data_IF_241515897417
#
_entry.id   IF_241515897417
#
_cell.length_a   1.000
_cell.length_b   1.000
_cell.length_c   1.000
_cell.angle_alpha   90.00
_cell.angle_beta   90.00
_cell.angle_gamma   90.00
#
_symmetry.space_group_name_H-M   'P 1'
#
loop_
_entity.id
_entity.type
_entity.pdbx_description
1 polymer ?
#
# COMPACT_ATOMS: atom_id res chain seq x y z
N UNK A 1 2.27 -22.41 17.03
CA UNK A 1 0.95 -21.04 17.11
C UNK A 1 -0.52 -22.02 16.54
N UNK A 2 -1.05 -20.93 16.94
CA UNK A 2 -2.50 -21.46 16.10
C UNK A 2 -2.70 -20.43 15.21
N UNK A 3 -3.46 -20.95 13.84
CA UNK A 3 -3.37 -20.03 12.95
C UNK A 3 -4.60 -19.00 12.90
N UNK A 4 -4.90 -18.34 12.75
CA UNK A 4 -5.28 -16.89 12.89
C UNK A 4 -6.90 -16.73 11.95
N UNK A 5 -7.99 -16.73 12.13
CA UNK A 5 -8.95 -16.50 11.48
C UNK A 5 -9.58 -15.22 11.76
N UNK A 6 -11.14 -15.35 10.54
CA UNK A 6 -11.54 -14.18 10.74
C UNK A 6 -12.03 -13.55 11.93
N UNK A 7 -12.37 -14.48 12.65
CA UNK A 7 -13.06 -13.76 14.33
C UNK A 7 -11.65 -13.14 14.81
N UNK A 8 -10.69 -13.92 15.01
CA UNK A 8 -9.56 -13.09 15.57
C UNK A 8 -9.41 -11.82 14.79
N UNK A 9 -8.99 -11.44 13.49
CA UNK A 9 -9.14 -10.08 12.78
C UNK A 9 -10.01 -9.36 13.47
N UNK A 10 -11.46 -9.85 13.48
CA UNK A 10 -12.40 -8.62 14.27
C UNK A 10 -12.24 -7.93 15.53
N UNK A 11 -11.60 -8.92 16.35
CA UNK A 11 -11.26 -8.38 17.49
C UNK A 11 -9.72 -7.15 17.43
N UNK A 12 -9.34 -7.30 16.43
CA UNK A 12 -8.00 -6.31 16.06
C UNK A 12 -8.76 -5.06 15.10
N UNK A 13 -9.67 -4.95 14.79
CA UNK A 13 -10.27 -4.08 14.28
C UNK A 13 -10.31 -2.85 14.83
N UNK A 14 -11.19 -2.88 16.44
CA UNK A 14 -10.69 -1.13 16.91
C UNK A 14 -9.23 -0.99 17.46
N UNK A 15 -8.34 -1.38 17.57
CA UNK A 15 -6.84 -1.28 17.34
C UNK A 15 -6.37 -0.64 16.27
N UNK A 16 -6.60 -1.32 15.29
CA UNK A 16 -6.61 -0.45 13.55
C UNK A 16 -7.07 0.44 13.62
N UNK A 17 -8.42 0.81 14.04
CA UNK A 17 -9.10 1.91 13.45
C UNK A 17 -8.16 3.36 14.43
N UNK A 18 -8.66 2.85 15.79
CA UNK A 18 -7.79 3.51 16.99
C UNK A 18 -6.24 3.86 16.16
N UNK A 19 -5.94 3.64 15.22
CA UNK A 19 -4.44 4.28 14.89
C UNK A 19 -4.60 5.25 13.22
N UNK A 20 -6.07 5.13 13.09
CA UNK A 20 -6.92 5.99 12.09
C UNK A 20 -7.14 6.08 10.73
N UNK A 21 -6.51 4.57 10.71
CA UNK A 21 -6.58 4.05 8.81
C UNK A 21 -8.16 3.65 9.10
N UNK A 22 -8.52 3.69 7.27
CA UNK A 22 -10.05 3.40 6.80
C UNK A 22 -10.16 2.24 6.20
N UNK A 23 -8.37 1.69 5.54
CA UNK A 23 -9.40 0.49 5.21
C UNK A 23 -8.27 -0.82 5.60
N UNK A 24 -8.66 -2.06 6.19
CA UNK A 24 -8.17 -3.07 6.35
C UNK A 24 -7.82 -3.98 5.05
N UNK A 25 -6.58 -4.33 4.28
CA UNK A 25 -6.34 -4.99 3.79
C UNK A 25 -6.00 -6.72 4.16
N UNK A 26 -6.42 -7.89 3.27
CA UNK A 26 -6.14 -8.98 3.79
C UNK A 26 -5.47 -9.41 2.07
N UNK A 27 -4.49 -10.32 2.14
CA UNK A 27 -4.06 -10.91 1.33
C UNK A 27 -4.47 -11.94 0.78
N UNK A 28 -4.40 -12.32 -0.14
CA UNK A 28 -5.59 -13.71 -1.23
C UNK A 28 -6.43 -14.63 0.14
N UNK A 29 -7.46 -14.79 0.59
CA UNK A 29 -7.97 -15.57 1.62
C UNK A 29 -8.41 -17.09 1.05
N UNK A 30 -8.04 -17.35 -0.12
CA UNK A 30 -8.24 -18.75 -0.67
C UNK A 30 -7.73 -19.70 -0.18
N UNK A 31 -7.90 -20.88 -0.87
CA UNK A 31 -7.63 -22.37 -0.42
C UNK A 31 -6.42 -22.51 -0.84
N UNK A 32 -4.70 -22.79 -0.11
CA UNK A 32 -3.34 -22.87 -0.24
C UNK A 32 -3.48 -24.08 -1.16
N UNK A 33 -2.87 -24.34 -2.17
CA UNK A 33 -2.32 -25.09 -2.73
C UNK A 33 -1.52 -26.29 -2.10
N UNK A 34 -1.43 -27.80 -2.21
CA UNK A 34 -0.39 -28.45 -1.69
C UNK A 34 0.60 -28.27 -2.54
N UNK A 35 0.69 -29.08 -3.77
CA UNK A 35 1.62 -29.51 -5.04
C UNK A 35 2.67 -28.26 -5.20
N UNK A 36 4.04 -28.42 -4.70
CA UNK A 36 4.71 -27.48 -4.71
C UNK A 36 4.94 -26.35 -3.74
N UNK A 37 4.16 -26.85 -2.75
CA UNK A 37 4.23 -25.62 -1.57
C UNK A 37 5.35 -24.92 -0.96
N UNK A 38 5.62 -24.09 -0.85
CA UNK A 38 6.45 -23.19 -0.29
C UNK A 38 6.78 -22.92 1.47
N UNK A 39 8.06 -23.27 1.55
CA UNK A 39 8.33 -23.35 3.11
C UNK A 39 8.66 -22.70 3.86
N UNK A 40 9.06 -22.03 4.52
CA UNK A 40 9.50 -20.96 5.78
C UNK A 40 10.45 -20.41 4.72
N UNK A 41 10.35 -18.96 5.03
CA UNK A 41 11.44 -18.23 4.22
C UNK A 41 11.27 -17.77 2.77
N UNK A 42 10.27 -18.71 2.12
CA UNK A 42 10.38 -19.31 0.94
C UNK A 42 10.95 -20.27 0.25
N UNK A 43 11.27 -21.01 1.39
CA UNK A 43 11.71 -22.66 1.04
C UNK A 43 10.73 -23.05 -0.05
N UNK A 44 11.83 -23.63 -1.00
CA UNK A 44 11.04 -24.42 -2.33
C UNK A 44 10.21 -25.59 -1.97
N UNK A 45 11.22 -26.56 -0.15
CA UNK A 45 10.64 -27.37 0.49
C UNK A 45 9.26 -27.05 1.54
N UNK A 46 8.33 -27.57 1.99
CA UNK A 46 7.31 -27.19 2.40
C UNK A 46 7.59 -28.59 4.00
N UNK A 47 7.41 -28.22 5.12
CA UNK A 47 7.27 -29.05 5.75
C UNK A 47 5.80 -29.47 6.45
N UNK A 48 5.70 -30.56 6.97
CA UNK A 48 4.50 -30.97 7.22
C UNK A 48 3.40 -29.64 7.57
N UNK A 49 3.77 -28.83 8.66
CA UNK A 49 3.29 -27.70 9.42
C UNK A 49 3.60 -26.54 8.10
N UNK A 50 3.98 -26.66 7.95
CA UNK A 50 4.03 -25.21 6.62
C UNK A 50 2.70 -24.58 6.12
N UNK A 51 2.40 -23.76 6.52
CA UNK A 51 1.44 -22.80 6.17
C UNK A 51 0.80 -22.82 4.14
N UNK A 52 2.15 -22.72 3.65
CA UNK A 52 2.43 -22.42 1.83
C UNK A 52 2.48 -20.57 2.11
N UNK A 53 1.87 -20.78 0.46
CA UNK A 53 2.08 -18.69 0.20
C UNK A 53 0.37 -18.90 -0.12
N UNK A 54 -0.33 -17.54 0.39
CA UNK A 54 -1.42 -17.37 0.01
C UNK A 54 -1.44 -17.20 -1.45
N UNK A 55 -0.58 -16.53 -2.12
CA UNK A 55 -1.06 -16.67 -3.23
C UNK A 55 -0.41 -17.55 -4.11
N UNK A 56 -0.67 -18.90 -3.57
CA UNK A 56 -0.73 -20.19 -3.90
C UNK A 56 -2.20 -20.90 -4.20
N UNK A 57 -2.98 -19.88 -5.04
CA UNK A 57 -4.55 -20.06 -4.91
C UNK A 57 -5.04 -20.99 -5.36
N UNK A 58 -6.12 -22.10 -4.43
CA UNK A 58 -6.74 -23.10 -5.39
C UNK A 58 -6.35 -24.29 -4.50
N UNK A 59 -7.22 -25.12 -4.12
CA UNK A 59 -6.87 -26.56 -3.69
C UNK A 59 -8.01 -27.53 -3.74
N UNK A 60 -8.34 -28.73 -3.40
CA UNK A 60 -9.62 -29.45 -3.55
C UNK A 60 -11.03 -28.76 -2.44
N UNK A 61 -10.57 -27.57 -2.32
CA UNK A 61 -12.04 -26.97 -1.41
C UNK A 61 -12.52 -26.08 -2.08
N UNK A 62 -11.52 -25.21 -3.46
CA UNK A 62 -11.79 -24.42 -4.67
C UNK A 62 -10.89 -23.52 -4.88
N UNK A 63 -11.43 -22.29 -5.50
CA UNK A 63 -10.59 -21.66 -6.02
C UNK A 63 -10.79 -20.25 -5.68
N UNK A 64 -10.70 -19.17 -6.44
CA UNK A 64 -10.91 -17.64 -5.85
C UNK A 64 -12.19 -16.63 -5.26
N UNK A 65 -12.92 -17.74 -5.35
CA UNK A 65 -14.39 -17.99 -4.97
C UNK A 65 -14.57 -18.64 -3.92
N UNK A 66 -13.73 -19.15 -3.30
CA UNK A 66 -13.64 -20.04 -1.95
C UNK A 66 -12.89 -18.97 -0.54
N UNK A 67 -12.93 -19.92 0.76
CA UNK A 67 -12.07 -19.47 1.44
C UNK A 67 -11.49 -20.55 2.45
N UNK A 68 -9.99 -20.43 2.53
CA UNK A 68 -8.91 -21.00 2.85
C UNK A 68 -9.94 -21.04 4.31
N UNK A 69 -10.38 -22.87 4.31
CA UNK A 69 -10.79 -23.15 6.06
C UNK A 69 -10.66 -23.15 7.37
N UNK A 70 -9.50 -22.41 7.30
CA UNK A 70 -8.32 -22.62 8.29
C UNK A 70 -8.93 -21.17 9.10
N UNK A 71 -9.34 -20.00 8.08
CA UNK A 71 -9.76 -18.62 7.99
C UNK A 71 -11.09 -18.72 9.08
N UNK A 72 -11.88 -19.73 7.73
CA UNK A 72 -13.03 -19.68 8.62
C UNK A 72 -14.26 -20.18 7.36
N UNK A 73 -15.57 -19.41 7.54
CA UNK A 73 -16.58 -19.46 6.72
C UNK A 73 -16.61 -18.51 5.70
N UNK A 74 -17.50 -18.54 4.49
CA UNK A 74 -18.10 -17.15 3.94
C UNK A 74 -18.51 -16.24 4.66
N UNK A 75 -19.56 -16.85 5.59
CA UNK A 75 -20.62 -16.15 6.66
C UNK A 75 -19.77 -15.34 7.57
N UNK A 76 -18.07 -15.92 7.98
CA UNK A 76 -17.43 -15.68 8.81
C UNK A 76 -16.63 -14.36 8.47
N UNK A 77 -16.29 -14.75 7.16
CA UNK A 77 -15.49 -13.46 6.21
C UNK A 77 -16.77 -11.86 6.12
N UNK A 78 -18.19 -12.56 5.74
CA UNK A 78 -19.03 -11.58 5.75
C UNK A 78 -19.34 -10.79 7.14
N UNK A 79 -19.06 -11.26 8.12
CA UNK A 79 -19.42 -10.72 9.58
C UNK A 79 -17.87 -9.91 9.78
N UNK A 80 -17.09 -10.37 9.13
CA UNK A 80 -15.65 -9.43 9.25
C UNK A 80 -15.89 -8.05 8.37
N UNK A 81 -16.74 -8.32 7.20
CA UNK A 81 -17.01 -7.16 6.11
C UNK A 81 -18.09 -6.08 7.19
N UNK A 82 -18.72 -6.75 8.02
CA UNK A 82 -19.84 -6.22 8.49
C UNK A 82 -19.16 -5.18 10.12
N UNK A 83 -18.26 -6.09 10.61
CA UNK A 83 -17.76 -5.65 11.54
C UNK A 83 -17.27 -4.18 11.01
N UNK A 84 -16.10 -4.55 10.10
CA UNK A 84 -15.32 -3.35 9.66
C UNK A 84 -15.98 -2.05 8.99
N UNK A 85 -17.09 -1.93 8.38
CA UNK A 85 -17.89 -0.82 8.36
C UNK A 85 -18.36 -0.22 9.61
N UNK A 86 -19.34 -1.45 10.62
CA UNK A 86 -19.36 -0.62 11.84
C UNK A 86 -18.16 0.01 12.49
N UNK A 87 -16.72 0.07 12.48
CA UNK A 87 -15.82 0.74 12.82
C UNK A 87 -15.62 1.96 12.13
N UNK A 88 -15.85 2.20 10.94
CA UNK A 88 -15.61 2.70 9.72
C UNK A 88 -14.93 2.21 8.98
N UNK A 89 -14.77 1.48 8.71
CA UNK A 89 -13.73 1.14 7.76
C UNK A 89 -13.98 -0.15 6.43
N UNK A 90 -13.34 0.07 5.34
CA UNK A 90 -13.41 -0.87 4.30
C UNK A 90 -12.46 -2.05 4.56
N UNK A 91 -12.97 -3.09 3.74
CA UNK A 91 -11.93 -4.12 3.34
C UNK A 91 -11.50 -4.11 2.00
N UNK A 92 -10.41 -4.47 1.87
CA UNK A 92 -9.81 -4.17 0.44
C UNK A 92 -8.75 -5.93 0.75
N UNK A 93 -9.38 -6.37 -0.45
CA UNK A 93 -8.97 -7.86 -0.75
C UNK A 93 -8.21 -7.79 -1.96
N UNK A 94 -7.00 -8.84 -1.81
CA UNK A 94 -6.01 -9.18 -2.98
C UNK A 94 -6.97 -9.68 -4.18
N UNK A 95 -6.57 -9.58 -5.56
CA UNK A 95 -7.15 -9.89 -6.54
C UNK A 95 -4.90 -10.24 -7.22
N UNK A 96 -5.19 -11.69 -6.98
CA UNK A 96 -3.99 -12.15 -7.91
C UNK A 96 -4.88 -13.51 -8.74
N UNK A 97 -4.49 -12.74 -9.95
CA UNK A 97 -4.73 -14.08 -11.15
C UNK A 97 -3.83 -14.67 -11.31
N UNK A 98 -3.69 -15.85 -10.69
CA UNK A 98 -2.85 -17.51 -10.63
C UNK A 98 -3.25 -18.22 -9.94
N UNK A 99 -2.82 -19.23 -10.44
CA UNK A 99 -3.29 -20.55 -9.75
C UNK A 99 -2.42 -21.45 -8.92
N UNK A 100 -2.68 -21.87 -7.69
CA UNK A 100 -1.85 -23.04 -7.37
C UNK A 100 -1.88 -24.21 -8.82
N UNK A 101 -1.30 -25.30 -8.71
CA UNK A 101 -1.50 -26.24 -9.43
C UNK A 101 -2.12 -27.50 -9.13
N UNK A 102 -3.11 -27.19 -8.10
CA UNK A 102 -4.29 -27.57 -7.59
C UNK A 102 -5.66 -27.24 -8.10
N UNK A 103 -5.15 -26.04 -8.22
CA UNK A 103 -6.66 -25.37 -8.52
C UNK A 103 -7.79 -25.89 -9.75
N UNK A 104 -9.04 -25.88 -9.54
CA UNK A 104 -10.33 -26.37 -9.75
C UNK A 104 -10.15 -26.29 -11.30
N UNK A 105 -9.30 -25.04 -11.55
CA UNK A 105 -9.84 -24.58 -12.86
C UNK A 105 -8.65 -25.45 -14.34
N UNK A 106 -7.49 -26.01 -13.56
CA UNK A 106 -6.57 -27.13 -14.38
C UNK A 106 -7.37 -28.00 -14.81
N UNK A 107 -8.33 -28.82 -13.95
CA UNK A 107 -8.97 -29.84 -14.38
C UNK A 107 -10.33 -29.43 -14.95
N UNK A 108 -10.85 -28.53 -15.38
CA UNK A 108 -12.47 -27.80 -15.56
C UNK A 108 -11.84 -27.48 -16.87
N UNK A 109 -11.06 -26.41 -17.13
CA UNK A 109 -10.32 -25.46 -18.48
C UNK A 109 -9.14 -25.91 -18.25
N UNK A 110 -8.47 -26.59 -18.98
CA UNK A 110 -6.99 -27.02 -19.05
C UNK A 110 -6.43 -25.78 -20.12
N UNK A 111 -7.28 -25.52 -20.89
CA UNK A 111 -6.94 -24.99 -22.06
C UNK A 111 -7.13 -23.14 -21.84
N UNK A 112 -7.09 -22.88 -20.44
CA UNK A 112 -6.94 -21.98 -20.08
C UNK A 112 -5.25 -21.61 -19.40
N UNK A 113 -5.05 -22.61 -19.41
CA UNK A 113 -3.29 -22.47 -18.75
C UNK A 113 -2.18 -22.66 -20.09
N UNK A 114 -0.98 -22.65 -19.92
CA UNK A 114 0.12 -23.11 -20.79
C UNK A 114 0.43 -24.00 -20.51
N UNK A 115 1.18 -24.99 -21.32
CA UNK A 115 1.64 -26.48 -21.19
C UNK A 115 2.60 -26.44 -22.17
N UNK A 116 4.01 -27.11 -21.41
CA UNK A 116 4.53 -27.20 -22.30
C UNK A 116 4.24 -28.34 -23.42
N UNK A 117 5.47 -28.63 -24.30
CA UNK A 117 5.03 -29.72 -25.11
C UNK A 117 4.92 -30.70 -24.83
N UNK A 118 5.90 -31.47 -24.02
CA UNK A 118 6.06 -32.82 -23.18
C UNK A 118 5.04 -32.41 -22.32
N UNK A 119 3.74 -32.35 -22.22
CA UNK A 119 2.98 -31.85 -21.67
C UNK A 119 2.71 -31.52 -19.90
N UNK A 120 3.70 -30.98 -19.57
CA UNK A 120 3.54 -30.76 -18.32
C UNK A 120 3.43 -29.22 -18.01
N UNK A 121 3.10 -28.64 -17.08
CA UNK A 121 2.39 -27.34 -16.53
C UNK A 121 3.80 -26.04 -16.82
N UNK A 122 3.30 -25.10 -17.43
CA UNK A 122 3.63 -23.91 -17.52
C UNK A 122 3.91 -22.94 -16.19
N UNK A 123 5.04 -22.98 -15.02
CA UNK A 123 4.95 -22.57 -14.04
C UNK A 123 5.48 -20.80 -14.31
N UNK A 124 4.91 -20.05 -13.17
CA UNK A 124 5.10 -18.64 -13.05
C UNK A 124 6.94 -18.55 -13.09
N UNK A 125 7.82 -17.43 -14.18
CA UNK A 125 8.43 -17.08 -13.56
C UNK A 125 8.85 -15.77 -14.08
N UNK A 126 9.97 -15.13 -12.63
CA UNK A 126 10.13 -14.14 -12.76
C UNK A 126 11.87 -13.88 -12.23
N UNK A 127 12.86 -14.21 -13.60
CA UNK A 127 14.00 -14.70 -12.88
C UNK A 127 14.52 -13.34 -12.43
N UNK A 128 15.29 -13.71 -11.46
CA UNK A 128 16.15 -14.95 -11.14
C UNK A 128 15.09 -16.21 -10.08
N UNK A 129 13.83 -15.62 -10.24
CA UNK A 129 12.82 -16.09 -9.43
C UNK A 129 12.19 -17.27 -10.07
N UNK A 130 11.92 -18.61 -9.20
CA UNK A 130 11.18 -19.65 -10.15
C UNK A 130 9.97 -19.76 -9.11
N UNK A 131 8.66 -19.63 -9.29
CA UNK A 131 7.68 -19.54 -8.31
C UNK A 131 6.80 -21.15 -9.19
N UNK A 132 7.27 -22.14 -8.16
CA UNK A 132 6.75 -23.59 -9.09
C UNK A 132 5.30 -23.59 -8.13
N UNK A 133 5.13 -23.19 -7.42
CA UNK A 133 3.82 -23.51 -6.26
C UNK A 133 2.82 -22.61 -7.18
N UNK A 134 2.92 -21.45 -8.38
CA UNK A 134 2.07 -21.29 -9.21
C UNK A 134 2.03 -21.08 -10.80
N UNK A 135 0.77 -21.06 -11.19
CA UNK A 135 0.70 -21.01 -12.71
C UNK A 135 0.13 -20.01 -12.86
N UNK A 136 0.97 -19.56 -14.28
CA UNK A 136 -0.26 -18.24 -14.92
C UNK A 136 -1.39 -18.24 -15.61
N UNK A 137 -2.29 -18.15 -15.67
CA UNK A 137 -3.81 -17.91 -16.60
C UNK A 137 -3.33 -17.79 -18.09
N UNK A 138 -3.67 -18.32 -19.38
CA UNK A 138 -3.06 -17.63 -20.54
C UNK A 138 -4.72 -17.36 -20.77
N UNK A 139 -4.38 -15.55 -21.26
CA UNK A 139 -5.39 -14.60 -21.16
C UNK A 139 -5.88 -14.79 -22.81
N UNK A 140 -5.40 -15.69 -23.95
CA UNK A 140 -5.55 -15.53 -25.21
C UNK A 140 -5.34 -16.49 -25.61
N UNK A 141 -5.33 -17.80 -24.45
CA UNK A 141 -5.09 -19.74 -25.31
C UNK A 141 -4.40 -19.90 -26.03
N UNK A 142 -4.17 -20.88 -26.61
CA UNK A 142 -3.87 -21.57 -27.84
C UNK A 142 -4.29 -22.10 -28.71
N UNK A 143 -5.82 -21.34 -29.05
CA UNK A 143 -7.12 -21.42 -29.55
C UNK A 143 -7.03 -19.79 -30.37
N UNK A 144 -7.27 -20.00 -31.52
CA UNK A 144 -7.60 -18.70 -32.36
C UNK A 144 -9.45 -18.43 -32.15
N UNK A 145 -9.68 -18.99 -30.92
CA UNK A 145 -11.19 -18.44 -31.06
C UNK A 145 -11.75 -17.30 -29.97
N UNK A 146 -12.14 -15.94 -30.02
CA UNK A 146 -12.79 -15.29 -29.28
C UNK A 146 -13.71 -15.79 -28.65
N UNK A 147 -14.72 -16.70 -28.24
CA UNK A 147 -15.44 -17.32 -27.46
C UNK A 147 -14.38 -17.99 -26.21
N UNK A 148 -13.24 -18.28 -26.45
CA UNK A 148 -12.83 -19.02 -25.14
C UNK A 148 -12.12 -18.13 -24.37
N UNK A 149 -11.63 -17.12 -25.32
CA UNK A 149 -10.57 -15.90 -24.66
C UNK A 149 -11.65 -15.11 -23.73
N UNK A 150 -12.85 -15.09 -24.13
CA UNK A 150 -14.23 -14.15 -23.69
C UNK A 150 -14.69 -15.04 -22.06
N UNK A 151 -14.33 -16.75 -22.05
CA UNK A 151 -14.94 -17.48 -20.99
C UNK A 151 -13.90 -17.26 -19.37
N UNK A 152 -12.74 -17.32 -20.06
CA UNK A 152 -11.56 -17.01 -19.09
C UNK A 152 -12.41 -15.63 -18.61
N UNK A 153 -12.09 -14.44 -18.83
CA UNK A 153 -12.31 -12.96 -18.67
C UNK A 153 -13.68 -13.08 -18.15
N UNK A 154 -14.60 -13.69 -18.34
CA UNK A 154 -15.85 -13.47 -17.74
C UNK A 154 -15.75 -14.17 -16.39
N UNK A 155 -15.21 -15.57 -16.35
CA UNK A 155 -14.95 -16.18 -14.61
C UNK A 155 -13.91 -15.00 -13.91
N UNK A 156 -13.16 -14.57 -14.52
CA UNK A 156 -12.46 -13.47 -13.89
C UNK A 156 -12.80 -12.20 -13.05
N UNK A 157 -13.88 -11.80 -14.00
CA UNK A 157 -15.15 -10.58 -13.66
C UNK A 157 -15.77 -11.09 -12.26
N UNK A 158 -16.75 -12.27 -13.01
CA UNK A 158 -17.53 -12.98 -11.93
C UNK A 158 -16.81 -13.43 -10.63
N UNK A 159 -15.26 -13.62 -10.32
CA UNK A 159 -14.83 -13.68 -8.91
C UNK A 159 -14.55 -12.52 -8.09
N UNK A 160 -14.77 -11.20 -8.94
CA UNK A 160 -14.51 -9.86 -8.25
C UNK A 160 -16.05 -9.41 -8.45
N UNK A 161 -16.93 -9.70 -8.73
CA UNK A 161 -18.55 -9.93 -8.66
C UNK A 161 -18.73 -10.54 -7.46
N UNK A 162 -18.14 -11.63 -7.49
CA UNK A 162 -18.58 -12.76 -6.03
C UNK A 162 -18.10 -11.81 -5.05
N UNK A 163 -17.04 -11.19 -4.21
CA UNK A 163 -16.71 -10.38 -3.67
C UNK A 163 -17.02 -9.37 -3.34
N UNK A 164 -17.48 -8.55 -4.42
CA UNK A 164 -18.36 -7.13 -4.30
C UNK A 164 -19.76 -7.68 -3.73
N UNK A 165 -20.50 -8.64 -4.02
CA UNK A 165 -21.71 -9.05 -3.45
C UNK A 165 -21.51 -9.06 -2.44
N UNK A 166 -20.63 -9.73 -1.89
CA UNK A 166 -20.39 -10.18 -0.17
C UNK A 166 -19.37 -8.49 0.09
N UNK A 167 -19.71 -7.77 0.15
CA UNK A 167 -19.12 -6.19 0.53
C UNK A 167 -17.97 -5.87 0.56
N UNK A 168 -17.47 -6.45 -0.32
CA UNK A 168 -15.55 -6.14 -0.73
C UNK A 168 -16.31 -4.72 -1.77
N UNK A 169 -15.43 -3.95 -1.21
CA UNK A 169 -15.32 -3.11 -2.80
C UNK A 169 -13.84 -2.18 -2.83
N UNK A 170 -12.83 -2.97 -2.61
CA UNK A 170 -11.55 -2.41 -2.70
C UNK A 170 -10.57 -3.64 -3.28
N UNK A 171 -10.12 -3.56 -4.39
CA UNK A 171 -9.18 -4.55 -4.84
C UNK A 171 -7.68 -4.58 -5.00
N UNK A 172 -6.95 -4.70 -3.78
CA UNK A 172 -5.40 -4.56 -4.68
C UNK A 172 -5.19 -5.80 -5.68
N UNK A 173 -4.53 -5.38 -6.71
CA UNK A 173 -4.32 -6.34 -7.82
C UNK A 173 -2.78 -6.64 -7.90
N UNK A 174 -2.80 -8.01 -7.88
CA UNK A 174 -1.52 -8.25 -7.51
C UNK A 174 -0.71 -8.44 -9.72
N UNK A 175 0.55 -7.68 -9.37
CA UNK A 175 1.58 -7.50 -10.86
C UNK A 175 0.41 -7.38 -12.00
N UNK A 176 -0.74 -6.29 -12.05
CA UNK A 176 -1.33 -5.97 -12.87
C UNK A 176 -0.72 -5.78 -15.18
N UNK A 177 0.63 -4.92 -14.40
CA UNK A 177 1.43 -4.76 -15.56
C UNK A 177 2.10 -6.42 -16.40
N UNK A 178 1.66 -7.66 -15.81
CA UNK A 178 2.42 -8.96 -16.67
C UNK A 178 0.67 -9.02 -16.95
N UNK A 179 -0.28 -9.25 -17.26
CA UNK A 179 -1.48 -9.48 -17.90
C UNK A 179 -2.30 -7.67 -19.23
N UNK A 180 -2.66 -8.33 -19.94
CA UNK A 180 -3.03 -7.54 -21.03
C UNK A 180 -3.72 -6.45 -20.10
N UNK A 181 -3.38 -5.20 -21.04
CA UNK A 181 -4.38 -3.88 -20.92
C UNK A 181 -5.73 -4.32 -21.15
N UNK A 182 -5.89 -4.39 -22.37
CA UNK A 182 -7.40 -4.85 -22.90
C UNK A 182 -8.52 -5.42 -21.60
N UNK A 183 -7.52 -6.24 -21.65
CA UNK A 183 -8.39 -6.97 -20.13
C UNK A 183 -8.54 -6.19 -18.98
N UNK A 184 -7.88 -5.26 -18.28
CA UNK A 184 -7.99 -4.70 -17.43
C UNK A 184 -8.96 -3.43 -17.60
N UNK A 185 -8.92 -2.74 -18.57
CA UNK A 185 -10.14 -2.04 -19.14
C UNK A 185 -10.98 -2.18 -19.14
N UNK A 186 -11.56 -3.91 -20.19
CA UNK A 186 -12.71 -4.86 -20.22
C UNK A 186 -13.30 -4.92 -18.71
N UNK A 187 -12.94 -5.41 -17.74
CA UNK A 187 -12.92 -5.91 -16.74
C UNK A 187 -13.32 -4.50 -15.33
N UNK A 188 -12.76 -3.87 -15.73
CA UNK A 188 -12.94 -2.06 -14.62
C UNK A 188 -14.28 -2.10 -14.92
N UNK A 189 -14.29 -1.67 -16.52
CA UNK A 189 -15.46 -1.08 -17.11
C UNK A 189 -16.75 -2.25 -16.83
N UNK A 190 -16.52 -3.43 -16.70
CA UNK A 190 -17.95 -3.73 -16.62
C UNK A 190 -18.57 -4.04 -14.99
N UNK A 191 -17.39 -3.70 -14.43
CA UNK A 191 -17.37 -3.98 -12.84
C UNK A 191 -18.44 -2.08 -12.68
N UNK A 192 -17.48 -1.24 -13.14
CA UNK A 192 -17.79 0.19 -12.88
C UNK A 192 -19.25 0.34 -13.49
N UNK A 193 -19.73 -0.07 -14.25
CA UNK A 193 -21.33 0.11 -14.55
C UNK A 193 -21.98 -0.82 -14.11
N UNK A 194 -21.94 -1.13 -12.95
CA UNK A 194 -22.68 -2.05 -12.05
C UNK A 194 -22.26 -1.56 -11.00
N UNK A 195 -20.91 -1.54 -10.32
CA UNK A 195 -20.77 -0.83 -8.73
C UNK A 195 -19.29 0.10 -9.08
N UNK A 196 -20.11 1.64 -9.02
CA UNK A 196 -18.66 2.59 -9.41
C UNK A 196 -18.12 2.94 -8.72
N UNK A 197 -18.62 2.70 -7.65
CA UNK A 197 -17.59 2.43 -6.21
C UNK A 197 -16.60 1.86 -6.06
N UNK A 198 -16.61 0.49 -6.68
CA UNK A 198 -15.57 -0.32 -6.76
C UNK A 198 -13.91 0.30 -7.10
N UNK A 199 -12.72 0.16 -5.77
CA UNK A 199 -11.49 0.96 -6.39
C UNK A 199 -10.60 -0.34 -6.61
N UNK A 200 -9.82 -0.03 -7.82
CA UNK A 200 -9.14 -1.05 -7.74
C UNK A 200 -7.70 -0.41 -7.67
N UNK A 201 -6.72 -0.86 -7.28
CA UNK A 201 -5.00 -0.63 -6.71
C UNK A 201 -4.33 -1.40 -7.01
N UNK A 202 -3.87 -0.61 -8.33
CA UNK A 202 -2.58 -1.50 -9.04
C UNK A 202 -1.55 -1.57 -8.16
N UNK A 203 -0.58 -2.80 -8.16
CA UNK A 203 0.65 -3.14 -7.69
C UNK A 203 1.67 -3.42 -8.59
N UNK A 204 1.91 -2.26 -9.31
CA UNK A 204 2.49 -2.33 -10.82
C UNK A 204 4.27 -1.56 -10.39
N UNK A 205 5.19 -2.13 -9.75
CA UNK A 205 6.44 -1.81 -9.63
C UNK A 205 7.26 -1.37 -11.19
N UNK A 206 6.94 -0.80 -12.13
CA UNK A 206 7.31 -0.75 -13.34
C UNK A 206 7.85 0.26 -14.03
N UNK A 207 8.10 0.69 -15.31
CA UNK A 207 8.70 2.11 -15.54
C UNK A 207 7.60 2.56 -15.69
N UNK A 208 7.39 4.49 -15.58
CA UNK A 208 6.32 5.63 -15.15
C UNK A 208 5.46 5.08 -16.50
N UNK A 209 5.91 4.43 -17.90
CA UNK A 209 4.63 4.88 -18.74
C UNK A 209 4.11 3.66 -18.55
N UNK A 210 4.22 3.00 -17.95
CA UNK A 210 3.11 1.72 -17.81
C UNK A 210 2.52 1.88 -16.99
N UNK A 211 2.95 2.22 -15.24
CA UNK A 211 2.29 2.38 -14.14
C UNK A 211 1.43 3.47 -14.09
N UNK A 212 1.61 5.02 -15.16
CA UNK A 212 0.31 5.54 -15.77
C UNK A 212 -0.37 5.44 -16.50
N UNK A 213 -0.19 4.28 -18.01
CA UNK A 213 -0.98 3.78 -18.34
C UNK A 213 -2.23 2.56 -17.81
N UNK A 214 -2.02 1.99 -16.83
CA UNK A 214 -2.73 1.62 -15.93
C UNK A 214 -3.65 2.58 -15.42
N UNK A 215 -3.39 3.33 -14.70
CA UNK A 215 -4.02 4.47 -14.26
C UNK A 215 -5.04 5.17 -15.29
N UNK A 216 -4.80 5.63 -16.29
CA UNK A 216 -5.65 5.66 -17.33
C UNK A 216 -6.34 4.96 -18.32
N UNK A 217 -6.36 3.52 -18.07
CA UNK A 217 -7.42 2.55 -18.49
C UNK A 217 -8.21 2.18 -16.95
N UNK A 218 -8.28 2.83 -16.42
CA UNK A 218 -9.18 2.37 -15.26
C UNK A 218 -9.04 2.61 -13.78
N UNK A 219 -7.80 2.38 -13.32
CA UNK A 219 -6.60 1.70 -12.01
C UNK A 219 -7.66 3.31 -11.11
N UNK A 220 -8.23 3.20 -10.18
CA UNK A 220 -8.08 4.42 -9.47
C UNK A 220 -6.77 4.34 -8.77
N UNK A 221 -6.54 4.27 -8.20
CA UNK A 221 -5.11 3.69 -7.15
C UNK A 221 -3.79 3.13 -8.01
N UNK A 222 -2.86 3.73 -7.13
CA UNK A 222 -1.61 2.58 -7.82
C UNK A 222 -0.63 2.56 -6.59
N UNK A 223 0.55 1.93 -6.31
CA UNK A 223 1.86 1.65 -5.54
C UNK A 223 2.57 2.73 -6.17
N UNK A 224 3.85 3.23 -5.82
CA UNK A 224 4.69 4.11 -6.38
C UNK A 224 5.93 3.68 -6.02
N UNK A 225 6.77 4.34 -6.60
CA UNK A 225 8.30 4.45 -6.43
C UNK A 225 8.83 4.89 -4.74
N UNK A 226 8.05 5.22 -3.97
CA UNK A 226 8.04 6.50 -2.86
C UNK A 226 8.42 5.53 -1.74
N UNK A 227 8.42 4.08 -2.17
CA UNK A 227 9.24 2.56 -1.21
C UNK A 227 10.43 2.73 -0.93
N UNK A 228 11.08 3.31 -2.45
CA UNK A 228 12.30 3.65 -2.62
C UNK A 228 12.83 4.97 -2.84
N UNK A 229 12.24 5.47 -2.49
CA UNK A 229 13.22 7.23 -2.43
C UNK A 229 13.37 7.50 -1.25
N UNK A 230 15.22 7.93 -0.93
CA UNK A 230 14.98 8.22 0.75
C UNK A 230 15.87 9.25 0.20
N UNK A 231 16.85 9.78 -0.87
CA UNK A 231 17.37 11.27 -0.58
C UNK A 231 16.18 12.05 -1.20
N UNK A 232 16.95 13.62 -0.84
CA UNK A 232 16.24 14.49 -0.86
C UNK A 232 15.76 14.92 -2.58
N UNK A 233 16.67 14.75 -3.07
CA UNK A 233 16.98 15.10 -4.52
C UNK A 233 15.56 14.33 -5.21
N UNK A 234 15.73 13.05 -4.62
CA UNK A 234 14.92 12.09 -5.25
C UNK A 234 13.41 12.28 -4.79
N UNK A 235 13.13 12.21 -3.49
CA UNK A 235 11.66 12.94 -3.14
C UNK A 235 11.45 13.92 -3.52
N UNK A 236 12.15 15.37 -4.01
CA UNK A 236 11.88 16.56 -4.34
C UNK A 236 10.95 16.36 -5.77
N UNK A 237 12.27 15.55 -6.31
CA UNK A 237 11.53 15.24 -7.79
C UNK A 237 10.63 14.22 -8.64
N UNK A 238 10.21 13.19 -7.45
CA UNK A 238 9.15 12.35 -7.54
C UNK A 238 7.17 12.74 -6.83
N UNK A 239 7.72 13.91 -5.13
CA UNK A 239 7.02 14.67 -5.10
C UNK A 239 6.36 16.01 -6.23
N UNK A 240 6.99 16.04 -6.96
CA UNK A 240 6.93 17.11 -7.70
C UNK A 240 6.16 16.43 -9.18
N UNK A 241 6.62 15.60 -9.57
CA UNK A 241 6.20 14.86 -10.73
C UNK A 241 4.68 14.60 -10.31
N UNK A 242 4.20 13.92 -9.66
CA UNK A 242 3.03 13.21 -9.08
C UNK A 242 2.23 14.17 -8.73
N UNK A 243 2.73 15.41 -8.01
CA UNK A 243 1.95 16.29 -7.86
C UNK A 243 1.35 17.48 -8.58
N UNK A 244 1.90 17.72 -9.80
CA UNK A 244 1.86 18.34 -11.24
C UNK A 244 1.31 18.20 -12.09
N UNK A 245 0.32 18.35 -13.35
CA UNK A 245 0.03 17.98 -14.57
C UNK A 245 0.93 17.50 -15.36
N UNK A 246 1.23 16.13 -16.05
CA UNK A 246 -0.14 15.86 -16.39
C UNK A 246 -0.43 14.52 -15.23
N UNK A 247 0.59 14.39 -14.81
CA UNK A 247 0.18 13.25 -13.76
C UNK A 247 -0.53 13.19 -12.75
N UNK A 248 -0.89 14.61 -12.11
CA UNK A 248 -1.84 14.74 -10.79
C UNK A 248 -3.09 14.51 -11.38
N UNK A 249 -3.50 14.73 -12.76
CA UNK A 249 -4.94 14.94 -13.11
C UNK A 249 -5.18 13.05 -13.31
N UNK A 250 -4.48 12.27 -13.35
CA UNK A 250 -5.19 10.88 -13.70
C UNK A 250 -4.11 10.00 -12.85
N UNK A 251 -3.24 9.83 -12.53
CA UNK A 251 -2.60 9.22 -11.20
C UNK A 251 -2.81 9.45 -9.99
N UNK A 252 -3.44 8.33 -9.07
CA UNK A 252 -3.58 8.71 -7.24
C UNK A 252 -2.98 8.12 -7.14
N UNK A 253 -1.39 8.16 -6.64
CA UNK A 253 -0.52 8.23 -5.93
C UNK A 253 -0.96 7.27 -4.49
N UNK A 254 -0.38 6.08 -4.04
CA UNK A 254 -0.69 5.37 -2.27
C UNK A 254 0.99 5.52 -2.29
N UNK A 255 1.20 5.73 -0.69
CA UNK A 255 2.70 6.11 -0.38
C UNK A 255 2.73 4.45 0.49
N UNK A 256 2.81 3.19 -0.16
CA UNK A 256 3.17 2.41 1.14
C UNK A 256 4.91 2.49 1.45
N UNK A 257 4.83 2.53 2.54
CA UNK A 257 6.09 2.24 3.75
C UNK A 257 6.82 1.14 3.46
N UNK A 258 6.28 0.08 3.12
CA UNK A 258 6.45 -1.73 3.33
C UNK A 258 5.14 -2.24 2.69
N UNK A 259 5.84 -3.49 2.05
CA UNK A 259 4.57 -4.24 1.86
C UNK A 259 4.73 -5.86 2.40
N UNK A 260 4.01 -6.68 2.16
CA UNK A 260 4.57 -8.24 2.78
C UNK A 260 5.45 -8.63 2.17
N UNK A 261 5.64 -7.91 0.41
CA UNK A 261 6.96 -8.65 0.11
C UNK A 261 8.12 -7.56 -0.35
N UNK A 262 8.57 -6.40 0.51
CA UNK A 262 8.78 -5.58 0.19
C UNK A 262 9.91 -4.97 1.88
N UNK A 263 10.70 -4.98 2.17
CA UNK A 263 11.21 -4.92 3.89
C UNK A 263 12.39 -3.82 3.01
N UNK A 264 12.25 -2.60 2.47
CA UNK A 264 13.00 -1.41 1.84
C UNK A 264 14.46 -1.41 2.68
N UNK A 265 15.36 -1.31 2.15
CA UNK A 265 16.81 -1.35 2.87
C UNK A 265 16.96 -0.20 4.02
N UNK A 266 16.78 0.88 3.89
CA UNK A 266 16.50 2.30 4.65
C UNK A 266 15.58 1.65 5.79
N UNK A 267 14.31 0.54 5.87
CA UNK A 267 14.38 0.21 7.62
C UNK A 267 14.94 -1.15 7.94
N UNK A 268 15.64 -1.32 7.12
CA UNK A 268 16.59 -2.60 7.83
C UNK A 268 17.20 -1.92 8.98
N UNK A 269 18.14 -0.95 8.67
CA UNK A 269 19.32 -0.20 9.04
C UNK A 269 19.40 0.78 10.07
N UNK A 270 17.73 1.72 9.75
CA UNK A 270 17.48 2.99 10.53
C UNK A 270 17.13 3.13 11.48
N UNK A 271 16.55 1.75 12.55
CA UNK A 271 15.89 1.72 13.78
C UNK A 271 14.60 2.63 13.63
N UNK A 272 14.13 2.63 15.09
CA UNK A 272 12.78 3.70 14.97
C UNK A 272 12.92 4.94 14.34
N UNK A 273 13.78 5.61 14.64
CA UNK A 273 13.79 6.96 13.78
C UNK A 273 13.42 6.86 11.97
N UNK A 274 13.80 5.65 11.49
CA UNK A 274 13.23 5.39 10.20
C UNK A 274 12.31 5.28 9.72
N UNK A 275 11.69 4.68 11.03
CA UNK A 275 9.99 4.19 10.98
C UNK A 275 9.45 5.16 10.95
N UNK A 276 9.76 6.54 11.91
CA UNK A 276 8.99 8.03 11.99
C UNK A 276 9.44 8.85 10.96
N UNK A 277 10.53 8.98 10.58
CA UNK A 277 10.46 9.48 8.82
C UNK A 277 10.03 8.82 7.83
N UNK A 278 9.63 7.45 7.33
CA UNK A 278 9.19 6.70 6.45
C UNK A 278 7.11 7.36 6.37
N UNK A 279 7.24 7.02 8.07
CA UNK A 279 5.78 7.50 8.30
C UNK A 279 5.11 8.99 7.80
N UNK A 280 6.14 10.33 8.30
CA UNK A 280 6.01 11.43 8.15
C UNK A 280 5.67 11.94 6.65
N UNK A 281 6.54 11.12 6.13
CA UNK A 281 7.00 11.32 4.22
C UNK A 281 5.73 10.73 3.80
N UNK A 282 5.02 9.86 3.94
CA UNK A 282 4.04 8.77 3.11
C UNK A 282 3.05 9.81 4.06
N UNK A 283 2.79 10.33 5.06
CA UNK A 283 1.52 10.52 5.82
C UNK A 283 1.17 12.17 4.89
N UNK A 284 2.34 12.73 5.04
CA UNK A 284 1.96 14.20 4.60
C UNK A 284 1.80 14.43 3.32
N UNK A 285 2.99 13.34 2.74
CA UNK A 285 3.42 13.81 0.98
C UNK A 285 2.47 13.07 0.00
N UNK A 286 1.49 12.16 0.44
CA UNK A 286 0.48 11.49 -0.59
C UNK A 286 -1.28 11.98 0.10
N UNK A 287 -2.14 11.88 -0.68
CA UNK A 287 -3.35 11.80 -0.21
C UNK A 287 -3.97 10.38 0.20
N UNK A 288 -2.94 9.63 -0.14
CA UNK A 288 -3.45 7.93 0.47
C UNK A 288 -2.05 7.50 0.78
N UNK A 289 -2.12 6.67 1.90
CA UNK A 289 -0.58 6.00 2.35
C UNK A 289 -1.04 4.27 3.21
N UNK A 290 -0.07 3.38 3.13
CA UNK A 290 0.12 2.17 3.91
C UNK A 290 0.64 1.62 4.61
N UNK A 291 0.34 0.72 5.68
CA UNK A 291 1.24 0.02 6.23
C UNK A 291 1.43 -1.62 6.46
N UNK A 292 1.87 -1.95 5.95
CA UNK A 292 2.06 -3.87 6.32
C UNK A 292 2.49 -3.93 7.54
N UNK A 293 1.46 -4.88 8.34
CA UNK A 293 1.99 -5.17 9.70
C UNK A 293 3.10 -5.30 10.40
N UNK A 294 3.38 -5.12 11.79
CA UNK A 294 4.87 -5.06 11.86
C UNK A 294 5.34 -3.83 11.67
N UNK A 295 4.96 -2.82 10.84
CA UNK A 295 5.60 -1.60 10.52
C UNK A 295 5.48 -0.57 11.62
N UNK A 296 4.65 -0.95 12.71
CA UNK A 296 3.99 -0.14 13.39
C UNK A 296 4.42 -0.62 14.82
N UNK A 297 5.03 -1.43 14.93
CA UNK A 297 6.25 -2.30 15.98
C UNK A 297 7.95 -2.17 15.28
N UNK A 298 8.29 -1.48 14.41
CA UNK A 298 9.24 -1.05 14.07
C UNK A 298 10.29 -2.32 13.59
N UNK A 299 9.37 -3.50 12.74
CA UNK A 299 10.00 -4.58 12.27
C UNK A 299 10.86 -4.38 10.94
N UNK A 300 12.20 -4.79 10.75
CA UNK A 300 12.84 -4.54 9.81
C UNK A 300 13.63 -5.66 10.04
N UNK A 301 13.55 -6.87 10.48
CA UNK A 301 14.89 -8.03 10.30
C UNK A 301 14.88 -8.80 8.96
N UNK A 302 16.01 -8.60 8.34
CA UNK A 302 15.29 -8.72 6.12
C UNK A 302 16.20 -10.31 6.55
N UNK A 303 15.61 -11.00 5.25
CA UNK A 303 16.57 -12.10 4.78
C UNK A 303 17.96 -11.28 4.40
N UNK A 304 19.03 -11.98 4.60
CA UNK A 304 20.29 -11.37 4.59
C UNK A 304 20.37 -11.34 2.99
N UNK A 305 20.74 -9.93 2.62
CA UNK A 305 21.00 -9.15 1.31
C UNK A 305 20.05 -9.09 0.48
N UNK A 306 18.33 -9.19 1.23
CA UNK A 306 17.52 -9.19 0.61
C UNK A 306 16.30 -7.95 1.19
N UNK A 307 15.72 -7.29 0.42
CA UNK A 307 14.62 -6.64 0.67
C UNK A 307 13.53 -7.39 1.08
N UNK A 308 13.56 -8.69 1.74
CA UNK A 308 12.26 -9.18 2.13
C UNK A 308 12.39 -9.69 3.58
N UNK A 309 11.18 -9.76 4.51
CA UNK A 309 11.40 -9.64 5.53
C UNK A 309 11.99 -11.25 6.26
N UNK A 310 12.60 -11.24 7.04
CA UNK A 310 12.96 -12.65 7.68
C UNK A 310 11.67 -13.45 8.37
N UNK A 311 11.45 -14.62 8.73
CA UNK A 311 10.17 -15.16 9.20
C UNK A 311 8.64 -14.61 8.68
N UNK A 312 8.38 -14.33 7.71
CA UNK A 312 7.63 -13.66 7.03
C UNK A 312 6.28 -14.45 7.37
N UNK A 313 5.50 -13.65 7.80
CA UNK A 313 4.10 -14.47 8.00
C UNK A 313 3.41 -14.59 6.20
N UNK A 314 3.91 -14.15 5.15
CA UNK A 314 3.25 -15.11 4.06
C UNK A 314 3.53 -16.51 3.97
N UNK A 315 5.01 -17.05 4.88
CA UNK A 315 5.20 -18.21 4.84
C UNK A 315 5.06 -18.76 6.03
N UNK A 316 4.98 -18.37 7.36
CA UNK A 316 4.59 -19.03 8.10
C UNK A 316 3.77 -18.44 9.27
N UNK A 317 3.25 -18.86 10.10
CA UNK A 317 2.41 -17.90 11.23
C UNK A 317 3.29 -17.22 12.04
N UNK A 318 2.63 -16.18 12.23
CA UNK A 318 2.99 -15.07 13.27
C UNK A 318 2.50 -14.78 14.17
N UNK A 319 2.98 -14.34 15.63
CA UNK A 319 2.62 -14.14 16.77
C UNK A 319 3.14 -12.86 16.54
N UNK A 320 2.17 -11.59 16.97
CA UNK A 320 3.00 -10.07 18.02
C UNK A 320 2.57 -9.82 18.79
N UNK A 321 3.64 -9.08 19.60
CA UNK A 321 3.10 -8.32 20.97
C UNK A 321 2.97 -7.13 19.90
N UNK A 322 1.26 -6.41 20.42
CA UNK A 322 1.00 -5.08 19.55
C UNK A 322 1.11 -3.80 20.43
N UNK A 323 1.59 -4.88 21.70
CA UNK A 323 2.21 -3.31 22.51
C UNK A 323 3.78 -3.12 22.94
N UNK A 324 4.65 -3.88 22.10
CA UNK A 324 5.79 -4.11 22.74
C UNK A 324 6.39 -3.35 22.39
N UNK A 325 7.60 -2.51 23.42
CA UNK A 325 7.83 -1.52 23.91
C UNK A 325 9.10 -0.78 22.36
N UNK A 326 8.76 0.79 22.63
CA UNK A 326 9.59 1.43 20.86
C UNK A 326 8.92 1.34 19.76
N UNK A 327 7.59 0.54 19.84
CA UNK A 327 6.28 0.99 18.79
C UNK A 327 6.24 1.97 18.34
N UNK A 328 5.96 2.43 17.27
CA UNK A 328 5.39 3.83 17.08
C UNK A 328 4.06 3.97 16.92
N UNK A 329 2.85 3.32 17.31
CA UNK A 329 1.29 3.67 17.07
C UNK A 329 0.92 4.69 17.39
N UNK A 330 1.20 5.27 18.69
CA UNK A 330 1.30 6.83 19.09
C UNK A 330 1.39 7.89 18.00
N UNK A 331 2.32 7.89 17.05
CA UNK A 331 3.30 8.70 16.34
C UNK A 331 2.00 8.59 14.61
N UNK A 332 1.90 7.42 14.71
CA UNK A 332 1.01 7.19 12.98
C UNK A 332 -0.71 7.26 13.66
N UNK A 333 -1.20 7.55 15.18
CA UNK A 333 -2.42 7.83 15.27
C UNK A 333 -2.59 9.08 15.07
N UNK A 334 -1.33 10.25 15.60
CA UNK A 334 -1.26 11.63 15.01
C UNK A 334 -1.42 12.10 14.14
N UNK A 335 0.16 11.45 13.22
CA UNK A 335 -0.29 11.78 11.56
C UNK A 335 -1.75 11.30 11.17
N UNK A 336 -2.51 10.27 11.67
CA UNK A 336 -3.53 9.99 10.46
C UNK A 336 -4.99 11.04 11.32
N UNK A 337 -4.50 11.60 12.46
CA UNK A 337 -5.46 12.41 13.05
C UNK A 337 -5.11 13.98 12.46
N UNK A 338 -3.91 14.15 12.29
CA UNK A 338 -3.62 15.65 11.15
C UNK A 338 -3.80 15.68 10.17
N UNK A 339 -3.59 14.51 9.38
CA UNK A 339 -4.48 14.23 8.03
C UNK A 339 -6.02 14.68 7.81
N UNK A 340 -6.65 14.43 8.73
CA UNK A 340 -7.81 13.98 8.62
C UNK A 340 -8.80 15.53 9.22
N UNK A 341 -7.91 15.75 9.89
CA UNK A 341 -8.46 17.59 10.54
C UNK A 341 -7.85 18.74 9.11
N UNK A 342 -7.41 18.64 7.75
CA UNK A 342 -6.20 19.19 7.31
C UNK A 342 -6.88 18.38 5.88
N UNK A 343 -7.68 19.33 4.71
CA UNK A 343 -7.88 18.76 4.29
C UNK A 343 -7.28 18.71 2.48
N UNK A 344 -6.09 19.84 3.08
CA UNK A 344 -4.70 19.94 2.14
C UNK A 344 -3.36 18.84 2.23
N UNK A 345 -4.19 17.67 3.02
CA UNK A 345 -3.02 16.48 3.52
C UNK A 345 -4.20 15.65 2.37
N UNK A 346 -5.20 15.15 2.33
CA UNK A 346 -6.26 14.50 2.06
C UNK A 346 -6.11 14.14 0.52
N UNK A 347 -5.33 14.79 -0.75
CA UNK A 347 -5.10 14.55 -1.99
C UNK A 347 -3.18 14.76 -2.07
N UNK A 348 -2.71 14.17 -3.07
CA UNK A 348 -1.48 14.19 -3.66
C UNK A 348 -1.28 15.80 -4.55
N UNK A 349 -2.48 16.70 -4.53
CA UNK A 349 -2.23 18.08 -4.91
C UNK A 349 -2.39 18.91 -4.24
N UNK A 350 -1.70 20.11 -4.56
CA UNK A 350 -1.40 20.96 -3.72
C UNK A 350 -0.19 21.13 -3.16
N UNK A 351 0.70 20.18 -3.27
CA UNK A 351 2.08 20.23 -3.26
C UNK A 351 3.19 20.89 -3.63
N UNK A 352 3.79 22.09 -2.67
CA UNK A 352 5.16 22.84 -3.14
C UNK A 352 6.03 22.69 -2.69
N UNK A 353 7.17 22.60 -3.08
CA UNK A 353 8.39 22.29 -2.13
C UNK A 353 9.10 23.72 -1.82
N UNK A 354 9.66 23.62 -0.16
CA UNK A 354 9.92 24.56 0.34
C UNK A 354 11.15 25.08 0.72
N UNK A 355 12.15 26.17 0.69
CA UNK A 355 13.34 25.98 0.67
C UNK A 355 14.14 25.58 2.02
N UNK A 356 14.89 24.94 2.11
CA UNK A 356 15.74 24.42 3.45
C UNK A 356 16.85 24.34 2.97
N UNK A 357 18.06 24.87 4.30
CA UNK A 357 19.01 25.04 4.53
C UNK A 357 20.20 23.91 3.95
N UNK A 358 19.39 22.71 4.28
CA UNK A 358 20.24 21.47 4.72
C UNK A 358 19.64 20.45 3.39
N UNK A 359 20.73 19.54 3.07
CA UNK A 359 20.37 18.59 2.08
C UNK A 359 19.72 17.03 2.72
N UNK A 360 19.82 17.21 3.98
CA UNK A 360 19.55 15.94 4.63
C UNK A 360 18.03 16.47 5.49
N UNK A 361 17.14 17.32 4.66
CA UNK A 361 16.11 17.80 5.29
C UNK A 361 15.13 18.26 4.16
N UNK A 362 14.15 17.30 4.08
CA UNK A 362 12.74 17.55 3.00
C UNK A 362 11.98 19.05 3.51
N UNK A 363 11.39 20.04 2.92
CA UNK A 363 10.67 20.74 3.66
C UNK A 363 9.56 21.19 2.39
N UNK A 364 8.51 21.37 3.00
CA UNK A 364 7.28 21.42 1.76
C UNK A 364 5.96 21.52 2.48
N UNK A 365 5.29 22.52 1.46
CA UNK A 365 3.96 22.71 2.14
C UNK A 365 2.50 21.96 1.16
N UNK A 366 1.24 21.80 1.28
CA UNK A 366 0.13 21.41 1.06
C UNK A 366 -0.62 22.44 0.96
N UNK A 367 -1.37 23.27 0.17
CA UNK A 367 -2.59 24.01 -0.05
C UNK A 367 -3.76 23.40 -0.76
N UNK A 368 -4.77 23.89 -0.15
CA UNK A 368 -6.20 24.08 -0.78
C UNK A 368 -6.26 24.95 -2.01
N UNK A 369 -7.10 24.83 -2.73
CA UNK A 369 -7.24 26.17 -3.90
C UNK A 369 -7.72 27.14 -2.61
N UNK A 370 -7.44 28.19 -2.95
CA UNK A 370 -7.99 29.60 -2.23
C UNK A 370 -7.12 29.30 -0.76
N UNK A 371 -6.17 28.56 -0.62
CA UNK A 371 -5.37 28.52 0.45
C UNK A 371 -6.12 28.79 1.97
N UNK A 372 -7.30 28.30 1.86
CA UNK A 372 -8.65 28.43 3.02
C UNK A 372 -7.32 27.05 4.27
N UNK A 373 -6.45 25.90 3.97
CA UNK A 373 -5.85 24.81 4.22
C UNK A 373 -4.42 25.14 3.72
N UNK A 374 -3.43 25.69 4.69
CA UNK A 374 -2.16 25.38 4.33
C UNK A 374 -1.56 24.40 5.81
N UNK A 375 -0.81 23.39 4.84
CA UNK A 375 0.31 22.63 6.11
C UNK A 375 1.68 22.52 5.53
N UNK A 376 2.70 23.28 6.28
CA UNK A 376 4.12 23.41 5.93
C UNK A 376 4.18 21.98 6.59
N UNK A 377 5.21 20.96 6.37
CA UNK A 377 5.93 19.68 6.51
C UNK A 377 6.89 20.02 6.45
N UNK A 378 8.39 19.76 7.94
CA UNK A 378 10.07 19.48 7.92
C UNK A 378 10.27 18.40 8.05
N UNK A 379 11.09 17.62 7.48
CA UNK A 379 10.96 16.07 7.78
C UNK A 379 12.50 16.15 7.57
N UNK A 380 13.52 15.50 8.58
CA UNK A 380 14.53 14.65 8.46
C UNK A 380 14.79 13.65 8.09
N UNK A 381 15.65 13.27 6.93
CA UNK A 381 16.23 12.12 6.19
C UNK A 381 17.23 11.69 6.73
N UNK A 382 17.32 11.90 7.93
CA UNK A 382 18.73 11.46 8.78
C UNK A 382 18.15 11.14 9.79
N UNK A 383 18.10 9.28 10.18
CA UNK A 383 17.69 8.34 11.23
C UNK A 383 18.73 8.37 12.44
N UNK A 384 20.28 9.02 12.07
CA UNK A 384 20.97 9.06 13.36
C UNK A 384 21.59 10.11 13.77
N UNK A 385 21.27 11.43 13.08
CA UNK A 385 21.89 12.10 13.42
C UNK A 385 20.94 13.56 13.32
N UNK A 386 20.90 14.28 14.30
CA UNK A 386 20.27 15.53 14.56
C UNK A 386 20.24 16.58 13.69
N UNK A 387 20.01 17.23 12.63
CA UNK A 387 19.62 18.44 11.58
C UNK A 387 19.32 19.17 12.05
N UNK A 388 20.18 20.61 12.05
CA UNK A 388 20.21 21.59 12.14
C UNK A 388 19.76 22.55 10.32
N UNK A 389 18.42 23.27 10.50
CA UNK A 389 17.73 23.71 9.10
C UNK A 389 17.06 25.09 9.54
N UNK A 390 17.49 25.86 8.07
CA UNK A 390 16.64 27.31 8.01
C UNK A 390 15.58 27.01 6.89
N UNK A 391 14.85 26.79 7.19
CA UNK A 391 13.24 26.65 6.00
C UNK A 391 12.09 27.88 5.91
N UNK A 392 12.13 27.91 4.55
CA UNK A 392 11.79 29.00 4.38
C UNK A 392 9.57 29.00 4.09
N UNK A 393 8.74 29.93 5.40
CA UNK A 393 7.46 29.39 5.13
C UNK A 393 6.88 30.40 4.03
N UNK A 394 5.80 29.82 3.09
CA UNK A 394 5.24 30.62 2.46
C UNK A 394 4.12 31.86 2.48
N UNK A 395 4.97 32.55 2.85
CA UNK A 395 4.18 33.95 3.61
C UNK A 395 3.34 34.77 2.38
N UNK A 396 3.99 34.74 0.89
CA UNK A 396 3.26 34.85 -0.15
C UNK A 396 2.22 34.32 -0.25
N UNK A 397 2.03 33.10 0.40
CA UNK A 397 0.46 32.55 0.05
C UNK A 397 -0.44 33.54 0.18
N UNK A 398 -0.33 34.29 1.68
CA UNK A 398 -1.59 34.78 2.49
C UNK A 398 -1.37 36.46 2.08
N UNK A 399 -0.67 36.74 1.02
CA UNK A 399 -0.23 38.51 0.84
C UNK A 399 0.43 39.35 1.88
N UNK A 400 1.24 38.37 2.62
CA UNK A 400 2.19 38.94 3.50
C UNK A 400 3.74 39.48 3.23
N UNK A 401 4.56 40.25 3.29
CA UNK A 401 5.62 40.15 3.18
C UNK A 401 6.28 39.79 3.92
N UNK A 402 7.63 39.86 3.38
CA UNK A 402 8.80 38.67 4.34
C UNK A 402 9.38 38.95 5.50
N UNK A 403 8.53 40.43 6.17
CA UNK A 403 8.60 40.49 7.56
C UNK A 403 6.96 40.74 7.71
N UNK A 404 5.98 39.97 7.58
CA UNK A 404 4.72 39.93 8.30
C UNK A 404 4.91 39.13 9.31
N UNK A 405 3.45 38.87 9.43
CA UNK A 405 3.05 37.90 10.21
C UNK A 405 2.35 36.90 9.92
N UNK A 406 2.31 35.33 10.61
CA UNK A 406 1.29 34.25 10.09
C UNK A 406 1.98 33.52 11.51
N UNK A 407 0.28 33.28 11.71
CA UNK A 407 0.04 32.53 12.70
C UNK A 407 0.56 30.98 12.22
N UNK A 408 0.99 29.85 13.37
CA UNK A 408 1.68 28.72 13.14
C UNK A 408 1.25 27.94 14.32
N UNK A 409 -0.22 27.39 13.60
CA UNK A 409 -0.09 26.10 14.86
C UNK A 409 0.70 24.60 14.64
N UNK A 410 1.33 24.40 15.66
CA UNK A 410 2.00 23.04 15.74
C UNK A 410 1.37 21.99 15.87
N UNK A 411 0.91 21.32 15.10
CA UNK A 411 0.20 20.42 14.91
C UNK A 411 0.64 18.99 15.54
N UNK A 412 1.79 18.60 15.92
CA UNK A 412 2.17 17.86 16.94
C UNK A 412 1.57 18.10 18.54
N UNK A 413 2.14 19.40 18.85
CA UNK A 413 2.27 19.79 20.16
C UNK A 413 0.81 20.68 20.49
N UNK A 414 0.13 20.99 19.69
CA UNK A 414 -1.48 22.21 19.33
C UNK A 414 -1.34 23.00 20.01
N UNK A 415 0.19 23.71 19.72
CA UNK A 415 0.52 25.07 20.24
C UNK A 415 0.68 25.93 19.12
N UNK A 416 0.18 26.93 19.97
CA UNK A 416 0.14 28.48 18.61
C UNK A 416 1.34 29.19 18.68
N UNK A 417 2.24 30.23 18.08
CA UNK A 417 2.72 30.86 17.58
C UNK A 417 2.83 31.80 16.98
N UNK A 418 3.11 33.16 16.88
CA UNK A 418 2.77 34.12 15.52
C UNK A 418 4.85 34.41 15.16
N UNK A 419 4.56 33.82 13.90
CA UNK A 419 5.90 33.87 13.47
C UNK A 419 6.16 35.44 11.84
N UNK A 420 6.95 35.76 12.73
CA UNK A 420 7.60 37.83 12.07
C UNK A 420 8.27 37.60 11.51
N UNK A 421 8.64 36.47 10.64
CA UNK A 421 10.39 36.01 9.54
C UNK A 421 9.28 34.87 8.45
N UNK A 422 9.77 35.04 7.44
CA UNK A 422 9.68 34.07 6.50
C UNK A 422 10.71 32.83 6.78
N UNK A 423 11.59 33.36 7.41
CA UNK A 423 12.68 32.30 7.68
C UNK A 423 12.69 31.84 9.11
N UNK A 424 12.50 30.18 9.03
CA UNK A 424 12.32 29.69 10.31
C UNK A 424 13.75 28.89 10.71
N UNK A 425 14.38 28.64 11.80
CA UNK A 425 15.65 27.74 12.28
C UNK A 425 14.85 27.01 12.75
N UNK A 426 15.43 25.82 13.16
CA UNK A 426 14.60 24.80 13.54
C UNK A 426 15.83 23.04 13.36
N UNK A 427 15.80 22.48 14.83
CA UNK A 427 16.51 21.40 14.78
C UNK A 427 15.58 20.26 14.72
N UNK A 428 15.81 18.80 13.97
CA UNK A 428 15.36 17.91 14.01
C UNK A 428 16.41 17.11 14.59
N UNK A 429 15.51 16.14 15.47
CA UNK A 429 16.46 14.89 15.92
C UNK A 429 15.69 13.40 15.61
N UNK A 430 16.44 12.85 15.74
CA UNK A 430 16.27 10.90 15.51
C UNK A 430 15.11 10.63 16.50
N UNK A 431 14.63 11.26 17.85
CA UNK A 431 13.75 10.98 18.32
C UNK A 431 12.26 12.10 17.59
N UNK A 432 12.43 12.87 17.01
CA UNK A 432 11.46 13.58 16.68
C UNK A 432 11.71 14.39 15.19
N UNK A 433 11.73 13.71 14.17
CA UNK A 433 12.73 14.04 13.02
C UNK A 433 11.57 14.56 11.82
N UNK A 434 10.62 15.30 12.64
CA UNK A 434 9.77 16.32 11.86
C UNK A 434 9.04 17.13 12.57
N UNK A 435 8.49 18.16 11.51
CA UNK A 435 7.62 19.17 12.25
C UNK A 435 6.38 19.46 11.59
N UNK A 436 4.74 19.68 12.30
CA UNK A 436 4.02 19.86 11.02
C UNK A 436 3.08 21.34 11.43
N UNK A 437 3.29 22.10 10.57
CA UNK A 437 2.24 23.46 11.32
C UNK A 437 1.44 23.62 10.20
N UNK A 438 -0.13 23.87 11.04
CA UNK A 438 -1.34 24.77 9.60
C UNK A 438 -0.64 26.51 10.10
N UNK A 439 -0.46 26.88 8.79
CA UNK A 439 -0.72 28.35 8.91
C UNK A 439 -1.67 28.91 8.42
N UNK A 440 -1.98 29.85 8.97
CA UNK A 440 -3.14 30.90 8.72
C UNK A 440 -2.10 32.62 8.72
N UNK A 441 -3.27 33.66 8.01
CA UNK A 441 -3.30 35.03 8.57
C UNK A 441 -3.33 34.95 10.50
N UNK A 442 -2.31 36.08 11.10
CA UNK A 442 -2.56 36.38 12.34
C UNK A 442 -3.82 37.32 12.27
N UNK A 443 -4.44 37.16 12.90
CA UNK A 443 -6.07 37.76 13.20
C UNK A 443 -6.11 38.30 14.04
#
# INVERSE_FOLDING_TARGET
GRHGTFDDVIQRLPDVRAMGFDVLYLPPIHPIGQRNRKGRNNSLRAEPDDVGSPYAIGAAEGGHDAIEPRLGTLEDFVRLVDAAREHGMEMALDFAIQCSPDHPWLSQHPDWFSWRPDGWLRYAENPPKKYEDIVNVSFYGAAPRRARKLALWRALRDVVLFWVNHGVRIFRVDNPHTKPLPFWQWLICEVHAQHPDVIFLSEAFTRPKMMYRLAKIGFTQSYTYFTWRNERAELEAYLQEISSPPAADFFRPHFFVNTPDINPFFLQTSGRPGFLIRSALAALGSGLWGVYSGFELCEGAPLPGKEEYLDSEKYELRQRDWHAPGNIRAEITRLNQIRRANPALQTHRGLTLAASSNNRVLAFYKSTPGHGNVVLAVISLDPFQAQETRVEAPFWLFGESDAGQLSAEDLLTETRETWHQKHRSLTLTPDQPYRVWRLSLHG
#
